data_IF_642473340372
#
_entry.id   IF_642473340372
#
_cell.length_a   1.000
_cell.length_b   1.000
_cell.length_c   1.000
_cell.angle_alpha   90.00
_cell.angle_beta   90.00
_cell.angle_gamma   90.00
#
_symmetry.space_group_name_H-M   'P 1'
#
loop_
_entity.id
_entity.type
_entity.pdbx_description
1 polymer ?
#
# COMPACT_ATOMS: atom_id res chain seq x y z
N UNK A 1 17.01 19.29 -4.02
CA UNK A 1 15.76 18.30 -4.39
C UNK A 1 15.89 16.72 -4.81
N UNK A 2 16.10 16.01 -3.92
CA UNK A 2 15.87 14.37 -3.77
C UNK A 2 15.30 14.35 -5.41
N UNK A 3 15.67 13.42 -6.39
CA UNK A 3 15.04 12.67 -7.62
C UNK A 3 15.11 11.53 -7.15
N UNK A 4 15.26 10.48 -6.04
CA UNK A 4 15.46 9.35 -5.78
C UNK A 4 13.79 8.89 -4.56
N UNK A 5 13.82 7.93 -4.13
CA UNK A 5 12.26 7.51 -3.72
C UNK A 5 13.14 7.36 -2.28
N UNK A 6 12.82 7.51 -1.09
CA UNK A 6 12.75 6.85 0.15
C UNK A 6 13.62 5.44 0.06
N UNK A 7 14.36 5.26 0.83
CA UNK A 7 14.98 3.58 0.88
C UNK A 7 14.10 2.52 1.59
N UNK A 8 13.17 2.93 2.15
CA UNK A 8 11.94 1.94 2.49
C UNK A 8 10.88 1.75 2.14
N UNK A 9 10.90 2.69 0.87
CA UNK A 9 9.54 3.04 0.09
C UNK A 9 9.12 1.57 -0.47
N UNK A 10 7.87 1.20 0.24
CA UNK A 10 7.59 -0.25 -0.77
C UNK A 10 7.21 -0.19 -2.65
N UNK A 11 7.55 -1.32 -3.11
CA UNK A 11 7.11 -0.94 -4.59
C UNK A 11 6.71 -2.24 -4.91
N UNK A 12 6.34 -2.76 -4.21
CA UNK A 12 5.60 -4.36 -4.02
C UNK A 12 4.20 -3.93 -4.15
N UNK A 13 3.17 -5.23 -4.41
CA UNK A 13 1.47 -5.65 -4.05
C UNK A 13 1.54 -5.73 -2.20
N UNK A 14 0.33 -4.91 -1.66
CA UNK A 14 0.36 -5.45 -0.29
C UNK A 14 -1.47 -5.97 -0.69
N UNK A 15 -1.45 -7.42 0.16
CA UNK A 15 -2.79 -7.85 -0.53
C UNK A 15 -2.48 -9.25 0.71
N UNK A 16 -3.42 -9.00 1.21
CA UNK A 16 -3.72 -9.61 3.05
C UNK A 16 -3.05 -9.37 3.98
N UNK A 17 -2.46 -8.49 4.00
CA UNK A 17 -0.98 -8.33 4.77
C UNK A 17 -0.03 -8.58 4.66
N UNK A 18 0.81 -8.91 3.36
CA UNK A 18 1.55 -9.28 2.81
C UNK A 18 2.41 -9.02 1.53
N UNK A 19 3.47 -8.30 1.39
CA UNK A 19 4.22 -7.62 0.66
C UNK A 19 4.57 -8.85 -0.27
N UNK A 20 3.99 -8.64 -1.84
CA UNK A 20 3.87 -9.77 -2.66
C UNK A 20 4.69 -9.04 -3.83
N UNK A 21 5.83 -9.98 -4.89
CA UNK A 21 6.72 -9.37 -5.89
C UNK A 21 5.81 -9.59 -6.86
N UNK A 22 6.04 -9.14 -8.16
CA UNK A 22 5.36 -9.72 -9.38
C UNK A 22 6.22 -9.75 -10.50
N UNK A 23 5.44 -10.37 -11.39
CA UNK A 23 6.24 -11.19 -12.88
C UNK A 23 6.73 -10.15 -13.68
N UNK A 24 6.10 -8.89 -13.63
CA UNK A 24 6.02 -7.74 -14.31
C UNK A 24 6.65 -6.35 -13.47
N UNK A 25 6.68 -4.93 -14.03
CA UNK A 25 6.50 -4.03 -13.30
C UNK A 25 6.58 -2.77 -14.73
N UNK A 26 6.13 -1.72 -13.55
CA UNK A 26 5.66 -0.27 -14.55
C UNK A 26 6.79 0.27 -13.57
N UNK A 27 7.05 1.37 -14.45
CA UNK A 27 8.31 2.58 -14.12
C UNK A 27 7.50 3.65 -13.91
N UNK A 28 7.78 4.27 -12.51
CA UNK A 28 7.91 5.56 -12.29
C UNK A 28 8.08 6.58 -12.80
N UNK A 29 7.88 7.06 -13.31
CA UNK A 29 8.80 8.50 -13.81
C UNK A 29 8.56 9.52 -13.33
N UNK A 30 9.71 10.66 -13.60
CA UNK A 30 9.89 11.46 -12.30
C UNK A 30 9.68 12.52 -13.63
N UNK A 31 8.13 13.66 -13.93
CA UNK A 31 7.61 14.21 -14.98
C UNK A 31 8.87 15.36 -15.12
N UNK A 32 9.63 16.02 -14.45
CA UNK A 32 10.61 17.12 -14.60
C UNK A 32 11.79 16.75 -15.55
N UNK A 33 12.35 15.51 -15.00
CA UNK A 33 13.35 15.11 -15.49
C UNK A 33 12.96 13.95 -16.66
N UNK A 34 12.26 13.06 -16.45
CA UNK A 34 11.82 11.95 -17.64
C UNK A 34 12.53 10.98 -16.75
N UNK A 35 13.48 10.69 -15.88
CA UNK A 35 13.82 9.66 -15.07
C UNK A 35 13.23 8.75 -14.72
N UNK A 36 13.61 7.74 -14.52
CA UNK A 36 13.00 6.69 -13.44
C UNK A 36 13.42 6.88 -12.11
N UNK A 37 12.30 7.29 -11.52
CA UNK A 37 12.15 7.20 -10.01
C UNK A 37 12.40 5.66 -9.15
N UNK A 38 11.53 4.55 -9.85
CA UNK A 38 11.35 3.38 -9.32
C UNK A 38 10.80 2.40 -10.02
N UNK A 39 10.92 1.24 -10.08
CA UNK A 39 9.43 0.42 -10.40
C UNK A 39 8.97 -0.27 -9.51
N UNK A 40 7.53 -0.07 -9.92
CA UNK A 40 6.53 -1.03 -8.73
C UNK A 40 6.11 -1.98 -9.80
N UNK A 41 5.16 -3.18 -8.36
CA UNK A 41 4.89 -4.17 -9.14
C UNK A 41 3.38 -3.82 -10.32
N UNK A 42 3.43 -4.49 -11.45
CA UNK A 42 2.36 -4.70 -12.56
C UNK A 42 1.79 -5.77 -11.81
N UNK A 43 0.57 -5.78 -11.20
CA UNK A 43 -0.63 -6.45 -11.07
C UNK A 43 -1.12 -7.20 -12.14
N UNK A 44 -1.25 -8.78 -12.44
CA UNK A 44 -1.91 -9.24 -13.52
C UNK A 44 -3.50 -9.16 -12.77
N UNK A 45 -4.35 -9.54 -13.64
CA UNK A 45 -5.89 -9.55 -13.43
C UNK A 45 -6.48 -10.64 -12.07
N UNK A 46 -5.27 -12.16 -12.40
CA UNK A 46 -5.55 -12.86 -11.03
C UNK A 46 -4.91 -12.13 -10.01
N UNK A 47 -3.87 -11.28 -9.43
CA UNK A 47 -3.42 -10.78 -8.33
C UNK A 47 -4.84 -9.46 -8.52
N UNK A 48 -5.81 -8.97 -8.72
CA UNK A 48 -6.35 -8.04 -8.58
C UNK A 48 -8.05 -8.75 -7.96
N UNK A 49 -7.89 -9.90 -8.68
CA UNK A 49 -8.69 -11.16 -8.17
C UNK A 49 -8.78 -11.26 -6.71
N UNK A 50 -7.08 -11.20 -6.43
CA UNK A 50 -6.64 -11.98 -5.00
C UNK A 50 -7.25 -11.03 -4.14
N UNK A 51 -6.87 -9.31 -4.31
CA UNK A 51 -6.88 -8.31 -3.60
C UNK A 51 -7.97 -8.16 -3.20
N UNK A 52 -9.24 -8.36 -4.57
CA UNK A 52 -10.86 -8.22 -3.88
C UNK A 52 -11.32 -9.28 -2.96
N UNK A 53 -10.74 -10.63 -3.09
CA UNK A 53 -10.84 -11.71 -2.19
C UNK A 53 -10.62 -11.27 -0.85
N UNK A 54 -9.31 -10.65 -0.63
CA UNK A 54 -8.47 -10.38 0.60
C UNK A 54 -9.10 -9.85 1.39
N UNK A 55 -9.86 -8.45 0.44
CA UNK A 55 -10.77 -7.43 1.16
C UNK A 55 -11.70 -7.99 1.96
N UNK A 56 -12.71 -8.79 0.71
CA UNK A 56 -13.81 -9.55 0.60
C UNK A 56 -13.75 -9.99 2.21
N UNK A 57 -12.46 -11.26 2.43
CA UNK A 57 -12.36 -11.94 3.70
C UNK A 57 -12.31 -11.24 4.90
N UNK A 58 -11.71 -10.16 4.78
CA UNK A 58 -11.28 -8.89 6.15
C UNK A 58 -12.66 -8.33 6.23
N UNK A 59 -13.82 -8.15 5.43
CA UNK A 59 -14.98 -7.18 5.15
C UNK A 59 -15.62 -8.10 6.63
N UNK A 60 -15.76 -9.26 7.03
CA UNK A 60 -16.61 -9.88 7.51
C UNK A 60 -16.09 -9.41 9.70
N UNK A 61 -15.01 -9.51 9.58
CA UNK A 61 -14.05 -9.38 11.43
C UNK A 61 -14.67 -7.80 11.24
N UNK A 62 -13.79 -6.91 10.48
CA UNK A 62 -14.19 -5.38 10.27
C UNK A 62 -15.28 -5.06 10.62
N UNK A 63 -15.99 -5.31 9.15
CA UNK A 63 -17.67 -4.50 9.02
C UNK A 63 -18.57 -5.12 10.30
N UNK A 64 -18.57 -5.79 11.54
CA UNK A 64 -18.77 -6.30 12.18
C UNK A 64 -18.13 -5.60 13.51
N UNK A 65 -17.30 -5.56 13.64
CA UNK A 65 -17.24 -4.71 15.03
C UNK A 65 -17.16 -3.70 15.54
N UNK A 66 -16.97 -3.43 16.90
CA UNK A 66 -17.70 -2.06 16.70
C UNK A 66 -17.00 -0.63 16.69
N UNK A 67 -17.81 -0.02 16.61
CA UNK A 67 -17.41 1.85 16.25
C UNK A 67 -16.33 1.87 17.00
N UNK A 68 -16.05 1.83 18.18
CA UNK A 68 -15.06 2.38 18.77
C UNK A 68 -13.65 1.74 18.67
N UNK A 69 -13.72 0.64 18.51
CA UNK A 69 -12.61 -0.55 18.15
C UNK A 69 -12.43 0.27 16.72
N UNK A 70 -13.03 0.73 15.84
CA UNK A 70 -12.36 0.90 14.26
C UNK A 70 -12.16 2.35 14.86
N UNK A 71 -12.46 2.98 15.84
CA UNK A 71 -12.19 4.53 15.73
C UNK A 71 -10.42 4.49 16.32
N UNK A 72 -10.99 3.55 17.38
CA UNK A 72 -9.37 3.35 17.99
C UNK A 72 -8.41 3.35 17.46
N UNK A 73 -8.27 2.17 16.19
CA UNK A 73 -7.38 2.00 15.23
C UNK A 73 -7.06 3.40 14.94
N UNK A 74 -7.95 3.90 14.08
CA UNK A 74 -7.64 4.60 12.85
C UNK A 74 -7.26 6.12 13.60
N UNK A 75 -7.65 6.09 15.06
CA UNK A 75 -6.76 6.89 16.04
C UNK A 75 -5.37 7.28 16.34
N UNK A 76 -5.19 5.96 16.42
CA UNK A 76 -3.53 4.94 16.60
C UNK A 76 -2.76 5.42 15.57
N UNK A 77 -3.60 5.01 13.86
CA UNK A 77 -2.86 5.55 12.78
C UNK A 77 -2.29 7.27 12.57
N UNK A 78 -3.96 7.51 13.51
CA UNK A 78 -3.30 9.14 13.02
C UNK A 78 -2.46 9.61 13.64
N UNK A 79 -2.20 9.15 15.08
CA UNK A 79 -1.03 9.47 16.67
C UNK A 79 0.48 8.47 15.74
N UNK A 80 0.44 8.10 14.94
CA UNK A 80 1.59 7.43 14.59
C UNK A 80 2.16 8.18 13.20
N UNK A 81 1.35 8.90 12.19
CA UNK A 81 1.68 9.47 11.16
C UNK A 81 1.76 10.88 11.60
N UNK A 82 1.00 11.35 13.03
CA UNK A 82 1.70 12.94 13.37
C UNK A 82 2.95 12.66 13.71
N UNK A 83 3.65 11.71 14.75
CA UNK A 83 4.61 11.32 15.06
C UNK A 83 5.78 11.56 14.43
N UNK A 84 5.79 10.91 13.49
CA UNK A 84 6.72 11.07 11.60
C UNK A 84 6.60 11.18 10.87
N UNK A 85 5.71 12.57 11.34
CA UNK A 85 5.85 14.02 10.17
C UNK A 85 7.10 14.34 10.08
N UNK A 86 7.53 14.89 8.78
CA UNK A 86 8.86 15.66 8.61
C UNK A 86 8.54 15.85 7.24
#
# INVERSE_FOLDING_TARGET
MTTSLPERTPTGLLIGGDWLTTATHLDVVNPATLGTLAEIGDASPAEGVQAVQAAHDAFADWGSSFARFRAEILRKAFEIMTAEIE
#
